data_IF_312008319369
#
_entry.id   IF_312008319369
#
_cell.length_a   1.000
_cell.length_b   1.000
_cell.length_c   1.000
_cell.angle_alpha   90.00
_cell.angle_beta   90.00
_cell.angle_gamma   90.00
#
_symmetry.space_group_name_H-M   'P 1'
#
loop_
_entity.id
_entity.type
_entity.pdbx_description
1 polymer ?
#
# COMPACT_ATOMS: atom_id res chain seq x y z
N UNK A 1 -16.25 -5.45 1.78
CA UNK A 1 -15.82 -4.97 3.66
C UNK A 1 -15.40 -3.43 3.72
N UNK A 2 -15.78 -2.53 5.01
CA UNK A 2 -15.38 -0.95 5.06
C UNK A 2 -13.95 -1.20 4.70
N UNK A 3 -13.64 -0.30 4.10
CA UNK A 3 -12.17 0.69 3.76
C UNK A 3 -11.85 1.11 5.45
N UNK A 4 -10.47 0.52 5.50
CA UNK A 4 -9.45 1.03 7.20
C UNK A 4 -8.75 1.73 6.25
N UNK A 5 -9.06 3.69 6.50
CA UNK A 5 -8.07 4.43 6.04
C UNK A 5 -6.87 4.46 7.23
N UNK A 6 -5.69 4.32 7.09
CA UNK A 6 -4.32 4.55 7.53
C UNK A 6 -3.72 5.69 7.37
N UNK A 7 -3.43 6.77 8.29
CA UNK A 7 -2.56 7.94 8.09
C UNK A 7 -1.17 7.88 8.02
N UNK A 8 -0.23 8.89 7.79
CA UNK A 8 1.12 8.42 7.56
C UNK A 8 1.69 7.83 8.71
N UNK A 9 1.69 8.17 10.30
CA UNK A 9 2.01 7.82 11.48
C UNK A 9 1.38 6.61 11.43
N UNK A 10 0.51 5.89 10.89
CA UNK A 10 -0.02 4.46 11.63
C UNK A 10 1.23 3.63 10.20
N UNK A 11 1.34 3.96 9.20
CA UNK A 11 2.74 3.48 7.92
C UNK A 11 3.62 3.45 8.89
N UNK A 12 4.19 4.70 9.26
CA UNK A 12 5.49 5.02 9.98
C UNK A 12 5.82 3.48 10.97
N UNK A 13 4.54 3.77 12.37
CA UNK A 13 5.15 2.82 13.48
C UNK A 13 4.94 1.64 12.55
N UNK A 14 3.95 1.01 11.82
CA UNK A 14 3.54 -0.46 11.49
C UNK A 14 5.13 -0.66 10.42
N UNK A 15 5.42 0.06 9.86
CA UNK A 15 7.30 -0.26 8.92
C UNK A 15 7.91 -0.09 10.05
N UNK A 16 8.35 0.80 11.27
CA UNK A 16 9.22 0.55 12.31
C UNK A 16 9.11 -0.39 12.67
N UNK A 17 7.62 -0.72 13.60
CA UNK A 17 7.53 -2.31 14.12
C UNK A 17 7.65 -3.44 13.18
N UNK A 18 7.60 -3.59 12.10
CA UNK A 18 7.38 -4.40 10.74
C UNK A 18 6.43 -5.43 11.15
N UNK A 19 5.33 -4.37 11.75
CA UNK A 19 3.69 -5.11 11.56
C UNK A 19 2.85 -5.28 10.89
N UNK A 20 3.48 -4.36 9.74
CA UNK A 20 2.79 -3.94 8.25
C UNK A 20 3.54 -4.39 7.55
N UNK A 21 2.75 -5.02 6.08
CA UNK A 21 3.44 -4.57 4.54
C UNK A 21 3.12 -4.28 4.06
N UNK A 22 3.68 -2.72 3.90
CA UNK A 22 3.11 -1.75 2.70
C UNK A 22 3.06 -2.10 1.58
N UNK A 23 2.66 -2.17 0.45
CA UNK A 23 2.38 -2.53 -0.86
C UNK A 23 2.22 -1.45 -2.10
N UNK A 24 2.55 -1.31 -2.65
CA UNK A 24 2.60 -0.29 -3.62
C UNK A 24 1.95 -0.07 -4.75
N UNK A 25 0.88 0.01 -4.90
CA UNK A 25 0.16 -0.20 -6.60
C UNK A 25 0.38 0.93 -7.84
N UNK A 26 1.08 1.26 -7.69
CA UNK A 26 1.86 2.27 -8.85
C UNK A 26 2.44 1.11 -9.64
N UNK A 27 3.00 2.33 -11.05
CA UNK A 27 3.06 1.43 -12.00
C UNK A 27 5.00 1.51 -11.44
N UNK A 28 5.48 0.26 -12.00
CA UNK A 28 6.75 -0.28 -11.36
C UNK A 28 8.14 1.07 -11.73
N UNK A 29 8.11 1.52 -12.88
CA UNK A 29 8.49 2.91 -13.23
C UNK A 29 8.44 4.00 -11.93
N UNK A 30 7.09 4.05 -11.81
CA UNK A 30 6.53 4.79 -10.77
C UNK A 30 7.23 4.58 -9.16
N UNK A 31 7.26 3.27 -8.82
CA UNK A 31 7.97 3.12 -7.59
C UNK A 31 9.47 3.22 -7.96
N UNK A 32 10.43 2.30 -8.76
CA UNK A 32 11.80 2.50 -9.17
C UNK A 32 12.05 3.74 -8.91
N UNK A 33 11.48 4.94 -9.48
CA UNK A 33 11.71 6.23 -9.79
C UNK A 33 11.33 7.16 -7.89
N UNK A 34 10.67 6.54 -7.25
CA UNK A 34 10.97 6.55 -5.37
C UNK A 34 9.80 5.83 -5.27
N UNK A 35 10.04 5.12 -3.74
CA UNK A 35 8.87 4.77 -3.11
C UNK A 35 9.26 4.49 -1.65
N UNK A 36 8.50 4.20 -0.76
CA UNK A 36 8.11 4.60 0.35
C UNK A 36 9.10 3.14 1.20
N UNK A 37 9.96 3.63 2.05
CA UNK A 37 11.15 2.21 2.38
C UNK A 37 10.58 1.09 3.03
N UNK A 38 10.99 0.00 2.37
CA UNK A 38 10.46 -1.56 3.41
C UNK A 38 8.81 -1.35 2.28
N UNK A 39 8.43 -0.47 1.68
CA UNK A 39 7.44 -1.20 0.51
C UNK A 39 7.67 -2.06 -0.51
N UNK A 40 6.76 -3.18 -0.40
CA UNK A 40 6.79 -3.67 -2.20
C UNK A 40 6.20 -3.24 -2.96
N UNK A 41 6.80 -3.46 -3.98
CA UNK A 41 5.94 -2.98 -5.66
C UNK A 41 5.06 -4.50 -5.65
N UNK A 42 3.62 -3.60 -6.19
CA UNK A 42 2.69 -5.26 -6.72
C UNK A 42 1.74 -3.91 -7.61
N UNK A 43 1.91 -3.61 -8.97
CA UNK A 43 1.70 -2.98 -9.27
C UNK A 43 -0.41 -3.30 -9.58
N UNK A 44 -0.93 -2.17 -9.77
CA UNK A 44 -2.76 -2.28 -10.32
C UNK A 44 -2.59 -3.16 -11.49
N UNK A 45 -1.85 -2.59 -12.47
CA UNK A 45 -1.66 -3.60 -13.75
C UNK A 45 -1.62 -5.00 -13.73
N UNK A 46 -0.66 -5.43 -13.12
CA UNK A 46 -0.79 -7.03 -12.85
C UNK A 46 -0.96 -8.06 -11.44
N UNK A 47 -2.01 -6.85 -10.86
CA UNK A 47 -2.07 -7.34 -9.56
C UNK A 47 -2.98 -8.59 -9.41
N UNK A 48 -2.44 -9.43 -8.70
CA UNK A 48 -2.65 -10.81 -8.35
C UNK A 48 -2.89 -10.81 -6.27
N UNK A 49 -3.70 -10.70 -5.73
CA UNK A 49 -4.34 -10.99 -4.57
C UNK A 49 -3.90 -12.83 -4.14
N UNK A 50 -3.35 -13.24 -5.24
CA UNK A 50 -3.56 -14.79 -4.44
C UNK A 50 -1.84 -14.66 -4.07
N UNK A 51 -1.13 -14.02 -5.01
CA UNK A 51 0.39 -13.42 -4.56
C UNK A 51 0.97 -12.90 -2.89
N UNK A 52 -0.10 -12.26 -2.57
CA UNK A 52 0.16 -11.33 -1.24
C UNK A 52 0.09 -12.50 -0.31
N UNK A 53 1.10 -12.57 1.02
CA UNK A 53 1.57 -12.91 2.11
C UNK A 53 -0.11 -13.08 3.03
N UNK A 54 -0.46 -13.92 3.95
CA UNK A 54 -2.09 -14.00 4.41
C UNK A 54 -1.51 -13.89 5.43
N UNK A 55 -0.66 -14.19 5.89
CA UNK A 55 0.24 -14.17 7.44
C UNK A 55 0.35 -12.78 7.89
N UNK A 56 0.53 -11.73 7.43
CA UNK A 56 0.83 -10.05 7.41
C UNK A 56 -0.73 -9.22 7.41
N UNK A 57 0.05 -8.11 8.01
CA UNK A 57 -1.63 -6.82 7.53
C UNK A 57 -0.58 -6.29 6.68
N UNK A 58 -1.94 -6.34 5.60
CA UNK A 58 -1.12 -5.77 4.50
C UNK A 58 -1.78 -4.39 4.28
N UNK A 59 -0.94 -2.96 4.24
CA UNK A 59 -1.69 -1.88 3.73
C UNK A 59 -1.44 -1.60 2.25
N UNK A 60 -2.59 -0.98 1.54
CA UNK A 60 -2.33 -0.97 0.46
C UNK A 60 -1.83 0.89 -0.36
N UNK A 61 -0.87 1.06 -0.80
CA UNK A 61 -1.01 2.62 -1.08
C UNK A 61 -0.40 2.94 -2.91
N UNK A 62 -1.28 3.85 -2.43
CA UNK A 62 -0.87 4.25 -4.47
C UNK A 62 0.32 5.83 -4.36
N UNK A 63 -0.17 6.44 -5.69
CA UNK A 63 0.67 7.83 -5.52
C UNK A 63 -0.48 8.69 -4.96
N UNK A 64 -2.22 8.55 -4.76
CA UNK A 64 -3.06 9.83 -4.22
C UNK A 64 -4.22 8.92 -3.81
N UNK A 65 -3.88 7.28 -3.21
CA UNK A 65 -5.29 6.86 -2.76
C UNK A 65 -6.24 6.09 -3.90
N UNK A 66 -5.98 7.32 -4.83
CA UNK A 66 -7.42 6.37 -5.66
C UNK A 66 -7.13 4.75 -6.74
N UNK A 67 -6.13 4.09 -6.62
CA UNK A 67 -5.53 3.11 -7.45
C UNK A 67 -5.17 2.03 -6.44
N UNK A 68 -5.35 2.37 -5.18
CA UNK A 68 -5.48 1.22 -3.90
C UNK A 68 -7.05 1.08 -3.35
N UNK A 69 -7.93 1.45 -3.53
CA UNK A 69 -9.03 1.34 -3.69
C UNK A 69 -9.22 0.23 -4.24
N UNK A 70 -9.01 0.19 -5.87
CA UNK A 70 -9.49 -0.76 -6.72
C UNK A 70 -8.75 -1.84 -6.07
N UNK A 71 -7.30 -1.94 -5.75
CA UNK A 71 -6.62 -3.42 -5.17
C UNK A 71 -7.70 -4.03 -3.87
N UNK A 72 -8.29 -3.46 -3.26
CA UNK A 72 -8.66 -4.07 -2.33
C UNK A 72 -10.20 -3.99 -2.64
N UNK A 73 -10.88 -3.63 -3.25
CA UNK A 73 -12.14 -4.35 -4.19
C UNK A 73 -11.77 -5.73 -4.67
N UNK A 74 -10.56 -5.59 -5.14
CA UNK A 74 -9.85 -6.82 -6.00
C UNK A 74 -9.42 -8.15 -4.86
N UNK A 75 -8.73 -7.49 -4.33
CA UNK A 75 -8.81 -8.48 -3.11
C UNK A 75 -9.96 -9.14 -2.36
N UNK A 76 -10.73 -8.24 -1.84
CA UNK A 76 -12.19 -8.23 -1.20
C UNK A 76 -13.19 -9.79 -1.77
N UNK A 77 -12.81 -9.41 -3.46
CA UNK A 77 -13.30 -9.97 -5.03
C UNK A 77 -13.37 -11.35 -4.55
N UNK A 78 -11.85 -11.58 -4.56
CA UNK A 78 -10.98 -12.92 -4.47
C UNK A 78 -10.76 -13.42 -2.81
N UNK A 79 -12.16 -12.77 -2.00
CA UNK A 79 -12.49 -13.43 -0.64
C UNK A 79 -11.22 -13.44 -0.05
N UNK A 80 -10.16 -12.30 0.36
CA UNK A 80 -9.12 -11.92 1.01
C UNK A 80 -9.50 -11.03 1.82
N UNK A 81 -9.50 -11.07 3.44
CA UNK A 81 -9.86 -9.60 4.63
C UNK A 81 -8.57 -8.73 4.33
N UNK A 82 -9.07 -8.15 2.93
CA UNK A 82 -7.70 -7.04 2.67
C UNK A 82 -8.78 -5.66 2.34
N UNK A 83 -8.41 -4.88 3.87
CA UNK A 83 -9.09 -3.52 3.52
C UNK A 83 -8.00 -2.15 4.08
N UNK A 84 -6.91 -2.13 4.70
CA UNK A 84 -6.03 -1.08 4.92
C UNK A 84 -5.65 -0.33 3.70
N UNK A 85 -5.91 1.17 3.73
CA UNK A 85 -5.57 1.85 3.21
C UNK A 85 -4.77 2.67 3.09
N UNK A 86 -3.65 2.89 2.77
CA UNK A 86 -3.38 4.55 2.99
C UNK A 86 -3.69 5.33 2.51
N UNK A 87 -4.38 6.25 3.01
CA UNK A 87 -5.21 7.30 1.93
C UNK A 87 -4.39 8.44 1.47
N UNK A 88 -3.30 8.78 2.09
CA UNK A 88 -2.32 10.01 1.67
C UNK A 88 -1.41 9.59 0.68
N UNK A 89 -1.38 8.25 0.75
CA UNK A 89 -0.17 7.51 -0.46
C UNK A 89 1.17 8.27 -0.71
N UNK A 90 1.66 7.84 -1.81
CA UNK A 90 2.95 8.18 -1.78
C UNK A 90 3.03 9.99 -2.12
N UNK A 91 2.25 10.58 -2.42
CA UNK A 91 2.26 12.13 -2.32
C UNK A 91 2.26 12.60 -0.98
N UNK A 92 1.85 12.14 -0.23
CA UNK A 92 1.92 12.63 0.85
C UNK A 92 2.99 12.89 1.99
N UNK A 93 3.86 11.19 1.73
CA UNK A 93 5.12 10.74 2.15
C UNK A 93 5.83 11.82 1.42
N UNK A 94 5.48 12.08 0.41
CA UNK A 94 6.89 13.40 -0.26
C UNK A 94 6.36 14.57 0.36
N UNK A 95 5.26 14.89 0.55
CA UNK A 95 4.94 16.36 0.73
C UNK A 95 5.61 16.59 2.53
N UNK A 96 5.16 15.43 3.21
CA UNK A 96 5.79 15.57 4.33
C UNK A 96 6.96 15.63 4.72
N UNK A 97 8.36 15.45 3.63
CA UNK A 97 9.43 15.50 3.35
C UNK A 97 9.78 13.83 4.27
N UNK A 98 9.14 13.52 3.65
CA UNK A 98 10.27 11.81 4.76
C UNK A 98 10.80 11.04 3.41
N UNK A 99 12.04 10.14 3.79
CA UNK A 99 12.68 9.46 3.45
C UNK A 99 12.28 8.88 2.26
N UNK A 100 12.91 8.96 0.85
CA UNK A 100 12.18 7.72 -0.74
C UNK A 100 13.52 6.48 -0.14
N UNK A 101 13.18 5.24 -1.02
CA UNK A 101 13.89 4.56 -1.28
C UNK A 101 13.91 4.61 -3.28
#
# INVERSE_FOLDING_TARGET
MPVVDLNRDDIKKGLSDGSILLVDVREPQEFTAGHIPGAVSHPLSTFDPDALPADRRIVFSCAAGVRSLRAIEFAQAAGRDLREHYKGGFKDWINAGEPIE
#
